data_IF_495589705181
#
_entry.id   IF_495589705181
#
_cell.length_a   1.000
_cell.length_b   1.000
_cell.length_c   1.000
_cell.angle_alpha   90.00
_cell.angle_beta   90.00
_cell.angle_gamma   90.00
#
_symmetry.space_group_name_H-M   'P 1'
#
loop_
_entity.id
_entity.type
_entity.pdbx_description
1 polymer ?
#
# COMPACT_ATOMS: atom_id res chain seq x y z
N UNK A 1 -25.78 3.54 12.52
CA UNK A 1 -24.62 3.78 11.37
C UNK A 1 -23.91 2.72 11.33
N UNK A 2 -22.89 2.48 12.46
CA UNK A 2 -22.24 1.11 12.60
C UNK A 2 -22.32 -0.35 12.83
N UNK A 3 -23.98 -0.50 13.11
CA UNK A 3 -24.60 -1.47 12.55
C UNK A 3 -24.18 -1.92 11.19
N UNK A 4 -24.89 -0.91 9.91
CA UNK A 4 -24.66 -0.88 8.60
C UNK A 4 -23.42 -0.95 8.16
N UNK A 5 -22.41 -0.53 9.05
CA UNK A 5 -21.04 -0.58 8.29
C UNK A 5 -20.59 -1.95 8.54
N UNK A 6 -20.85 -2.54 9.76
CA UNK A 6 -20.62 -3.71 9.80
C UNK A 6 -21.22 -5.05 9.39
N UNK A 7 -22.33 -4.71 8.87
CA UNK A 7 -22.94 -6.02 7.95
C UNK A 7 -22.34 -5.23 6.24
N UNK A 8 -22.28 -4.58 6.04
CA UNK A 8 -21.44 -4.05 5.02
C UNK A 8 -20.25 -5.23 4.48
N UNK A 9 -19.25 -4.50 5.47
CA UNK A 9 -18.07 -5.38 5.81
C UNK A 9 -18.53 -6.43 5.81
N UNK A 10 -18.97 -7.04 6.58
CA UNK A 10 -19.05 -9.01 6.10
C UNK A 10 -19.75 -9.21 4.93
N UNK A 11 -20.53 -8.90 4.45
CA UNK A 11 -21.07 -8.91 3.24
C UNK A 11 -19.72 -9.80 2.02
N UNK A 12 -19.97 -10.92 1.46
CA UNK A 12 -18.47 -11.22 0.78
C UNK A 12 -18.68 -10.35 -0.61
N UNK A 13 -19.25 -9.44 -1.25
CA UNK A 13 -19.34 -8.96 -2.01
C UNK A 13 -18.38 -7.71 -1.83
N UNK A 14 -18.97 -7.33 -0.57
CA UNK A 14 -17.90 -5.77 -0.47
C UNK A 14 -16.70 -6.17 0.33
N UNK A 15 -16.49 -7.36 1.07
CA UNK A 15 -14.87 -8.09 0.85
C UNK A 15 -14.52 -8.69 -0.20
N UNK A 16 -14.75 -8.96 -0.72
CA UNK A 16 -14.01 -9.16 -2.16
C UNK A 16 -14.06 -7.57 -2.85
N UNK A 17 -14.84 -6.56 -2.73
CA UNK A 17 -14.22 -5.17 -3.04
C UNK A 17 -13.41 -4.31 -2.59
N UNK A 18 -13.05 -4.96 -1.46
CA UNK A 18 -12.05 -4.19 -0.29
C UNK A 18 -10.72 -5.33 -0.66
N UNK A 19 -11.05 -6.08 -1.17
CA UNK A 19 -9.68 -6.95 -1.20
C UNK A 19 -9.12 -6.43 -2.31
N UNK A 20 -10.01 -6.40 -3.69
CA UNK A 20 -9.79 -5.93 -4.95
C UNK A 20 -8.95 -4.55 -4.97
N UNK A 21 -9.63 -3.44 -3.78
CA UNK A 21 -8.63 -2.29 -3.78
C UNK A 21 -7.60 -2.52 -3.15
N UNK A 22 -7.16 -3.47 -2.08
CA UNK A 22 -6.01 -3.33 -1.42
C UNK A 22 -5.23 -3.78 -2.43
N UNK A 23 -5.19 -4.64 -3.55
CA UNK A 23 -4.37 -4.73 -4.25
C UNK A 23 -4.15 -3.39 -5.30
N UNK A 24 -5.27 -3.20 -5.76
CA UNK A 24 -4.78 -2.02 -6.60
C UNK A 24 -4.00 -0.84 -5.56
N UNK A 25 -4.52 -0.37 -4.57
CA UNK A 25 -4.25 0.34 -3.45
C UNK A 25 -2.23 -0.14 -3.42
N UNK A 26 -1.97 -1.26 -3.56
CA UNK A 26 -0.59 -2.17 -3.20
C UNK A 26 -0.03 -1.63 -4.38
N UNK A 27 -0.43 -2.27 -5.42
CA UNK A 27 -0.12 -1.94 -6.89
C UNK A 27 0.73 -0.32 -7.17
N UNK A 28 -0.58 0.34 -7.02
CA UNK A 28 0.02 2.21 -6.96
C UNK A 28 1.19 2.35 -5.84
N UNK A 29 0.83 1.76 -4.39
CA UNK A 29 1.81 2.65 -3.68
C UNK A 29 3.64 1.69 -3.95
N UNK A 30 3.36 0.70 -4.02
CA UNK A 30 4.47 0.04 -5.01
C UNK A 30 5.05 0.88 -6.50
N UNK A 31 4.24 1.30 -6.97
CA UNK A 31 5.22 2.15 -8.08
C UNK A 31 5.89 3.50 -7.83
N UNK A 32 4.39 4.24 -6.73
CA UNK A 32 5.16 5.16 -5.98
C UNK A 32 6.46 4.58 -5.30
N UNK A 33 6.94 4.11 -4.90
CA UNK A 33 7.99 3.86 -4.23
C UNK A 33 9.26 3.26 -4.81
N UNK A 34 8.67 3.07 -5.99
CA UNK A 34 9.83 2.18 -6.67
C UNK A 34 10.42 4.11 -7.70
N UNK A 35 9.36 4.94 -7.98
CA UNK A 35 9.91 5.89 -8.79
C UNK A 35 10.27 7.04 -7.00
N UNK A 36 10.05 6.69 -6.16
CA UNK A 36 10.96 7.64 -5.15
C UNK A 36 12.23 7.18 -4.83
N UNK A 37 12.36 5.47 -4.80
CA UNK A 37 13.88 5.40 -4.72
C UNK A 37 14.93 5.63 -6.16
N UNK A 38 14.28 5.71 -6.86
CA UNK A 38 15.26 5.92 -8.52
C UNK A 38 15.66 7.02 -8.39
N UNK A 39 14.23 8.08 -8.74
CA UNK A 39 14.42 9.29 -8.98
C UNK A 39 14.42 10.36 -8.16
N UNK A 40 13.30 10.43 -7.22
CA UNK A 40 13.02 11.73 -6.20
C UNK A 40 14.26 11.58 -4.97
N UNK A 41 14.58 10.18 -4.36
CA UNK A 41 14.86 9.97 -3.48
C UNK A 41 16.62 10.76 -3.73
N UNK A 42 17.23 10.06 -5.14
CA UNK A 42 18.62 10.56 -4.82
C UNK A 42 18.60 12.40 -5.43
N UNK A 43 17.48 12.59 -5.61
CA UNK A 43 17.54 13.86 -6.04
C UNK A 43 17.35 14.90 -4.62
N UNK A 44 16.52 14.67 -4.25
CA UNK A 44 16.22 15.20 -2.52
C UNK A 44 17.57 15.52 -1.80
N UNK A 45 18.44 14.30 -1.58
CA UNK A 45 19.37 13.63 -1.13
C UNK A 45 20.41 14.71 -1.58
N UNK A 46 20.64 14.69 -3.03
CA UNK A 46 21.66 15.63 -3.42
C UNK A 46 21.65 17.07 -2.99
N UNK A 47 19.99 17.47 -2.88
CA UNK A 47 19.74 18.66 -2.75
C UNK A 47 19.83 18.70 -0.87
N UNK A 48 20.20 17.71 -0.33
CA UNK A 48 20.37 17.65 0.95
C UNK A 48 18.97 18.53 1.50
N UNK A 49 18.20 17.94 1.36
CA UNK A 49 16.50 18.38 1.90
C UNK A 49 16.49 17.58 2.65
N UNK A 50 16.09 18.16 4.14
CA UNK A 50 15.47 17.35 5.38
C UNK A 50 14.31 16.47 4.63
N UNK A 51 13.27 16.77 3.79
CA UNK A 51 12.10 16.12 3.29
C UNK A 51 12.74 14.61 2.63
N UNK A 52 14.22 14.40 2.47
CA UNK A 52 14.70 12.75 2.08
C UNK A 52 14.42 12.29 3.22
N UNK A 53 14.97 12.26 4.73
CA UNK A 53 14.43 11.50 5.35
C UNK A 53 13.29 11.46 5.97
N UNK A 54 12.59 12.23 5.98
CA UNK A 54 11.36 12.55 6.14
C UNK A 54 10.34 11.21 5.45
N UNK A 55 10.64 11.81 4.22
CA UNK A 55 9.78 11.28 3.15
C UNK A 55 10.09 9.48 2.81
N UNK A 56 10.96 9.15 3.10
CA UNK A 56 11.67 8.21 2.79
C UNK A 56 11.45 6.99 3.98
N UNK A 57 10.86 7.18 5.26
CA UNK A 57 10.29 6.99 6.47
C UNK A 57 9.12 6.42 5.68
N UNK A 58 8.27 7.21 5.89
CA UNK A 58 6.45 7.42 5.16
C UNK A 58 6.45 6.74 4.40
N UNK A 59 7.10 6.78 3.25
CA UNK A 59 7.13 5.97 1.88
C UNK A 59 7.40 4.63 2.14
N UNK A 60 8.42 4.16 2.85
CA UNK A 60 8.40 2.75 3.39
C UNK A 60 7.49 2.26 4.39
N UNK A 61 6.96 3.14 4.67
CA UNK A 61 6.23 2.36 6.16
C UNK A 61 4.91 2.50 5.46
N UNK A 62 4.41 3.52 4.39
CA UNK A 62 3.39 3.24 3.44
C UNK A 62 3.44 1.87 2.83
N UNK A 63 4.57 1.86 1.91
CA UNK A 63 4.91 0.64 0.81
C UNK A 63 4.47 -1.13 1.96
N UNK A 64 4.77 -0.73 3.05
CA UNK A 64 4.69 -2.44 3.87
C UNK A 64 3.16 -2.16 4.79
N UNK A 65 2.92 -1.36 4.82
CA UNK A 65 1.61 -1.45 5.61
C UNK A 65 0.66 -1.76 4.35
N UNK A 66 0.96 -1.51 3.02
CA UNK A 66 -0.32 -1.62 1.82
C UNK A 66 0.27 -3.24 1.45
N UNK A 67 1.33 -3.61 1.60
CA UNK A 67 1.97 -5.23 1.83
C UNK A 67 1.33 -6.23 1.96
N UNK A 68 1.40 -5.52 3.80
CA UNK A 68 0.50 -6.13 4.92
C UNK A 68 -1.31 -6.41 4.19
N UNK A 69 -1.54 -5.36 4.30
CA UNK A 69 -3.06 -5.25 4.25
C UNK A 69 -3.46 -5.52 3.09
N UNK A 70 -2.70 -6.09 1.65
CA UNK A 70 -2.99 -7.04 0.62
C UNK A 70 -2.79 -8.26 1.12
N UNK A 71 -1.70 -8.72 1.94
CA UNK A 71 -1.33 -10.27 2.37
C UNK A 71 -2.65 -10.48 3.23
N UNK A 72 -2.90 -9.93 3.89
CA UNK A 72 -4.44 -10.52 4.41
C UNK A 72 -5.48 -10.45 3.60
N UNK A 73 -6.13 -10.05 2.88
CA UNK A 73 -6.88 -9.76 2.09
C UNK A 73 -6.95 -10.93 0.83
N UNK A 74 -5.54 -10.84 0.40
CA UNK A 74 -5.23 -12.02 -1.09
C UNK A 74 -4.07 -12.93 -0.74
N UNK A 75 -4.45 -13.64 0.62
CA UNK A 75 -3.39 -14.47 0.83
C UNK A 75 -2.94 -15.20 -0.47
N UNK A 76 -3.56 -15.57 -1.82
CA UNK A 76 -3.37 -16.65 -2.53
C UNK A 76 -2.74 -15.91 -3.80
N UNK A 77 -2.76 -14.92 -3.72
CA UNK A 77 -2.29 -13.84 -4.82
C UNK A 77 -0.70 -13.88 -4.80
N UNK A 78 -0.60 -13.95 -3.25
CA UNK A 78 0.99 -14.12 -3.14
C UNK A 78 1.67 -15.36 -2.95
N UNK A 79 0.65 -15.92 -2.56
CA UNK A 79 1.46 -17.63 -3.08
C UNK A 79 1.30 -18.13 -4.73
N UNK A 80 0.66 -17.62 -4.82
CA UNK A 80 0.15 -17.82 -6.18
C UNK A 80 1.99 -17.25 -7.06
N UNK A 81 2.90 -16.62 -6.34
CA UNK A 81 4.10 -16.31 -7.18
C UNK A 81 4.84 -16.64 -6.92
N UNK A 82 4.57 -17.99 -6.80
CA UNK A 82 6.04 -18.88 -6.00
C UNK A 82 6.17 -19.87 -7.54
#
# INVERSE_FOLDING_TARGET
>A
AFNQMEKQLSNPSVLSDVAHNASVLYSYISSIHQVWLQQLYPMLAKAESPLAVSLYDYINDASALACLINLSLNPSEVRGRK
#
